data_IF_587763314699
#
_entry.id   IF_587763314699
#
_cell.length_a   1.000
_cell.length_b   1.000
_cell.length_c   1.000
_cell.angle_alpha   90.00
_cell.angle_beta   90.00
_cell.angle_gamma   90.00
#
_symmetry.space_group_name_H-M   'P 1'
#
loop_
_entity.id
_entity.type
_entity.pdbx_description
1 polymer ?
#
# COMPACT_ATOMS: atom_id res chain seq x y z
N UNK A 1 -18.28 9.02 -22.40
CA UNK A 1 -17.30 9.47 -23.43
C UNK A 1 -15.85 8.85 -22.75
N UNK A 2 -15.79 7.42 -23.36
CA UNK A 2 -14.84 6.64 -22.62
C UNK A 2 -13.68 6.82 -23.47
N UNK A 3 -13.07 7.26 -23.73
CA UNK A 3 -12.49 7.90 -25.01
C UNK A 3 -11.23 6.63 -25.00
N UNK A 4 -11.21 5.79 -25.59
CA UNK A 4 -10.04 4.83 -25.86
C UNK A 4 -9.05 5.25 -25.93
N UNK A 5 -8.28 5.04 -25.42
CA UNK A 5 -6.71 5.60 -24.91
C UNK A 5 -5.64 3.98 -25.72
N UNK A 6 -5.53 4.12 -26.71
CA UNK A 6 -4.81 3.01 -27.29
C UNK A 6 -3.56 2.34 -26.42
N UNK A 7 -3.00 3.21 -26.20
CA UNK A 7 -2.18 2.35 -24.99
C UNK A 7 -2.06 2.10 -23.62
N UNK A 8 -3.42 2.60 -22.86
CA UNK A 8 -3.98 2.87 -21.71
C UNK A 8 -3.90 1.21 -21.09
N UNK A 9 -3.10 0.39 -20.30
CA UNK A 9 -3.19 -0.94 -19.94
C UNK A 9 -3.99 -1.13 -18.82
N UNK A 10 -5.32 -1.70 -18.97
CA UNK A 10 -6.51 -1.70 -18.23
C UNK A 10 -6.37 -2.62 -17.35
N UNK A 11 -5.93 -3.67 -17.38
CA UNK A 11 -5.30 -4.31 -16.18
C UNK A 11 -4.09 -5.20 -16.00
N UNK A 12 -3.07 -5.40 -14.85
CA UNK A 12 -1.68 -5.17 -15.14
C UNK A 12 -1.43 -5.70 -13.67
N UNK A 13 -0.38 -6.46 -14.23
CA UNK A 13 0.46 -7.30 -12.41
C UNK A 13 2.36 -6.99 -12.78
N UNK A 14 2.42 -6.24 -11.66
CA UNK A 14 3.89 -6.25 -11.59
C UNK A 14 4.48 -6.85 -10.30
N UNK A 15 5.46 -7.96 -10.71
CA UNK A 15 6.24 -8.88 -9.90
C UNK A 15 7.44 -8.78 -9.36
N UNK A 16 7.36 -8.33 -8.14
CA UNK A 16 9.14 -8.29 -7.77
C UNK A 16 9.71 -9.70 -6.90
N UNK A 17 10.49 -9.93 -7.98
CA UNK A 17 11.66 -11.12 -6.73
C UNK A 17 12.58 -10.33 -6.10
N UNK A 18 13.07 -11.18 -4.68
CA UNK A 18 13.98 -10.41 -3.39
C UNK A 18 14.36 -11.80 -3.18
N UNK A 19 15.82 -12.38 -2.43
CA UNK A 19 16.72 -13.42 -1.96
C UNK A 19 15.42 -13.91 -1.03
N UNK A 20 14.25 -13.90 -0.63
CA UNK A 20 13.63 -14.42 0.83
C UNK A 20 12.24 -13.73 0.81
N UNK A 21 11.43 -12.94 -0.20
CA UNK A 21 10.20 -12.58 -0.70
C UNK A 21 9.93 -12.10 -1.77
N UNK A 22 8.89 -12.10 -2.00
CA UNK A 22 7.64 -11.92 -3.62
C UNK A 22 7.08 -10.42 -3.16
N UNK A 23 6.72 -9.53 -3.86
CA UNK A 23 5.61 -9.01 -3.77
C UNK A 23 5.49 -8.73 -5.15
N UNK A 24 3.96 -8.51 -4.98
CA UNK A 24 3.00 -8.09 -6.35
C UNK A 24 2.34 -6.82 -6.17
N UNK A 25 1.98 -6.22 -7.29
CA UNK A 25 1.48 -5.36 -7.36
C UNK A 25 0.39 -5.40 -8.90
N UNK A 26 -0.91 -5.78 -8.18
CA UNK A 26 -1.95 -5.88 -9.33
C UNK A 26 -3.12 -4.69 -9.36
N UNK A 27 -3.73 -4.31 -10.55
CA UNK A 27 -4.48 -3.47 -10.84
C UNK A 27 -5.33 -3.96 -11.78
N UNK A 28 -6.42 -3.78 -11.36
CA UNK A 28 -7.85 -4.23 -12.47
C UNK A 28 -8.79 -2.97 -12.53
N UNK A 29 -8.31 -2.23 -13.52
CA UNK A 29 -9.01 -1.00 -13.97
C UNK A 29 -10.81 -0.68 -14.06
N UNK A 30 -10.83 -2.43 -15.16
CA UNK A 30 -12.56 -2.57 -15.63
C UNK A 30 -13.10 -3.28 -14.32
N UNK A 31 -12.78 -3.23 -13.35
CA UNK A 31 -13.73 -3.99 -12.10
C UNK A 31 -14.69 -3.29 -11.94
N UNK A 32 -15.86 -3.62 -11.96
CA UNK A 32 -17.28 -3.31 -11.46
C UNK A 32 -17.48 -2.52 -9.86
N UNK A 33 -17.68 -1.65 -9.82
CA UNK A 33 -17.76 -1.32 -8.27
C UNK A 33 -18.16 -1.60 -6.92
N UNK A 34 -17.60 -1.33 -6.03
CA UNK A 34 -16.90 -0.69 -5.18
C UNK A 34 -15.18 -1.62 -5.39
N UNK A 35 -14.59 -0.70 -6.06
CA UNK A 35 -12.90 -1.04 -6.52
C UNK A 35 -12.71 -2.31 -5.32
N UNK A 36 -11.86 -3.10 -5.66
CA UNK A 36 -11.32 -4.10 -4.62
C UNK A 36 -9.72 -3.24 -4.01
N UNK A 37 -9.64 -2.93 -2.88
CA UNK A 37 -8.35 -2.47 -2.71
C UNK A 37 -8.01 -3.76 -1.44
N UNK A 38 -6.86 -4.06 -1.69
CA UNK A 38 -6.10 -5.52 -0.63
C UNK A 38 -4.67 -4.33 -0.13
N UNK A 39 -4.52 -5.16 1.08
CA UNK A 39 -2.99 -5.24 1.06
C UNK A 39 -2.78 -6.01 2.06
N UNK A 40 -1.86 -6.84 1.74
CA UNK A 40 -1.78 -8.17 2.35
C UNK A 40 -0.18 -8.49 2.79
N UNK A 41 0.48 -8.85 3.86
CA UNK A 41 1.31 -9.49 4.25
C UNK A 41 1.62 -10.90 4.88
N UNK A 42 2.09 -11.33 4.15
CA UNK A 42 2.10 -13.00 4.61
C UNK A 42 3.91 -13.13 5.19
N UNK A 43 3.88 -13.95 5.99
CA UNK A 43 5.03 -13.93 6.47
C UNK A 43 5.42 -15.66 7.26
N UNK A 44 6.78 -15.47 8.03
CA UNK A 44 6.81 -17.05 8.62
C UNK A 44 5.94 -17.38 9.71
N UNK A 45 5.89 -16.44 10.20
CA UNK A 45 4.57 -16.48 11.54
C UNK A 45 3.11 -16.47 11.72
N UNK A 46 2.53 -15.79 10.22
CA UNK A 46 1.46 -15.43 9.94
C UNK A 46 1.50 -14.31 9.25
N UNK A 47 -0.43 -13.66 8.78
CA UNK A 47 -0.32 -13.08 7.82
C UNK A 47 -1.28 -11.82 8.25
N UNK A 48 -0.93 -10.96 8.00
CA UNK A 48 -2.21 -9.21 8.01
C UNK A 48 -2.38 -8.95 6.52
N UNK A 49 -3.57 -8.65 6.86
CA UNK A 49 -4.82 -8.35 5.71
C UNK A 49 -5.57 -6.98 5.92
N UNK A 50 -5.20 -6.03 5.49
CA UNK A 50 -6.22 -4.79 5.81
C UNK A 50 -7.54 -5.67 4.68
N UNK A 51 -8.71 -5.02 6.04
CA UNK A 51 -9.78 -5.62 5.38
C UNK A 51 -10.71 -4.58 4.51
N UNK A 52 -11.63 -4.83 3.75
CA UNK A 52 -12.36 -4.22 2.80
C UNK A 52 -13.71 -3.55 4.15
N UNK A 53 -13.76 -2.08 3.83
CA UNK A 53 -13.64 -0.77 3.29
C UNK A 53 -12.05 -0.53 3.02
N UNK A 54 -10.70 -0.59 2.58
CA UNK A 54 -9.51 -0.22 2.27
C UNK A 54 -9.42 1.16 2.96
N UNK A 55 -10.37 2.24 2.47
CA UNK A 55 -10.37 3.62 2.86
C UNK A 55 -11.74 4.13 3.52
N UNK A 56 -11.64 3.71 4.89
CA UNK A 56 -10.90 4.59 5.58
C UNK A 56 -10.09 3.03 6.31
N UNK A 57 -10.25 1.63 5.86
CA UNK A 57 -9.26 0.63 6.48
C UNK A 57 -9.55 0.73 8.28
N UNK A 58 -10.67 -0.05 8.56
CA UNK A 58 -10.91 -0.05 9.94
C UNK A 58 -10.08 -1.42 10.44
N UNK A 59 -10.17 -2.44 9.98
CA UNK A 59 -9.61 -3.39 10.32
C UNK A 59 -8.90 -4.28 10.09
N UNK A 60 -7.60 -4.89 10.61
CA UNK A 60 -6.72 -6.10 9.83
C UNK A 60 -7.20 -7.50 10.41
N UNK A 61 -7.17 -8.26 9.27
CA UNK A 61 -6.99 -9.35 9.82
C UNK A 61 -5.72 -10.19 10.04
N UNK A 62 -5.64 -10.45 11.36
CA UNK A 62 -4.39 -10.97 11.44
C UNK A 62 -4.40 -12.64 12.28
N UNK A 63 -3.65 -13.42 11.57
CA UNK A 63 -3.48 -14.62 11.88
C UNK A 63 -2.26 -14.91 12.17
N UNK A 64 -1.68 -15.34 13.35
CA UNK A 64 -0.76 -15.89 14.05
C UNK A 64 -0.24 -17.16 14.29
N UNK A 65 0.56 -17.52 14.00
CA UNK A 65 1.03 -19.27 14.48
C UNK A 65 1.53 -19.66 15.69
N UNK A 66 1.73 -18.65 16.27
CA UNK A 66 2.09 -18.39 17.77
C UNK A 66 1.73 -16.68 18.58
N UNK A 67 1.42 -16.95 19.87
CA UNK A 67 0.90 -15.48 20.59
C UNK A 67 1.86 -14.61 20.35
N UNK A 68 1.58 -13.07 20.01
CA UNK A 68 2.80 -12.53 19.98
C UNK A 68 2.75 -10.77 20.55
N UNK A 69 3.71 -10.29 21.60
CA UNK A 69 3.33 -9.53 22.30
C UNK A 69 1.20 -9.28 23.04
N UNK A 70 0.63 -8.37 22.29
CA UNK A 70 -0.14 -8.19 22.42
C UNK A 70 -1.28 -8.96 22.04
N UNK A 71 -1.00 -9.76 20.44
CA UNK A 71 -2.01 -10.49 19.84
C UNK A 71 -1.63 -11.87 20.06
N UNK A 72 -3.04 -12.89 20.10
CA UNK A 72 -2.85 -14.11 20.05
C UNK A 72 -2.86 -14.90 19.32
N UNK A 73 -2.91 -16.22 19.52
CA UNK A 73 -2.33 -17.56 18.38
C UNK A 73 -3.78 -17.80 17.65
N UNK A 74 -3.76 -17.89 16.15
CA UNK A 74 -4.58 -18.32 15.19
C UNK A 74 -5.39 -16.66 14.76
N UNK A 75 -6.22 -16.82 14.20
CA UNK A 75 -6.93 -15.79 13.69
C UNK A 75 -8.30 -14.77 14.34
N UNK A 76 -7.24 -13.47 14.33
CA UNK A 76 -8.20 -12.05 15.37
C UNK A 76 -8.19 -10.77 14.35
N UNK A 77 -9.36 -10.52 14.49
CA UNK A 77 -9.32 -9.05 14.18
C UNK A 77 -8.99 -7.84 14.79
N UNK A 78 -8.24 -6.53 14.58
CA UNK A 78 -7.32 -5.51 15.04
C UNK A 78 -8.13 -4.62 14.37
N UNK A 79 -8.27 -3.38 15.52
CA UNK A 79 -8.96 -2.56 15.18
C UNK A 79 -7.94 -1.66 14.79
N UNK A 80 -8.33 -0.81 13.38
CA UNK A 80 -7.45 0.65 13.24
C UNK A 80 -7.49 1.77 13.34
N UNK A 81 -7.00 3.22 14.19
CA UNK A 81 -7.50 4.01 14.26
C UNK A 81 -7.58 4.91 12.91
N UNK A 82 -8.96 4.93 12.56
CA UNK A 82 -9.77 5.09 11.04
C UNK A 82 -9.43 7.29 11.32
N UNK A 83 -8.85 7.52 10.64
CA UNK A 83 -8.59 8.98 10.32
C UNK A 83 -9.40 9.61 8.88
N UNK A 84 -9.87 10.98 8.88
CA UNK A 84 -10.34 11.07 7.64
C UNK A 84 -9.89 11.43 6.93
N UNK A 85 -10.22 10.89 5.46
CA UNK A 85 -8.92 11.66 3.97
C UNK A 85 -8.65 13.51 4.75
N UNK A 86 -9.27 14.16 4.95
CA UNK A 86 -8.99 15.82 5.10
C UNK A 86 -7.60 15.57 6.32
N UNK A 87 -8.15 15.01 7.22
CA UNK A 87 -7.45 15.10 8.29
C UNK A 87 -5.69 14.14 8.14
N UNK A 88 -5.96 13.92 7.04
CA UNK A 88 -4.48 13.24 6.72
C UNK A 88 -3.84 14.11 6.03
N UNK A 89 -4.33 14.76 5.22
CA UNK A 89 -3.70 15.83 3.90
C UNK A 89 -3.33 16.79 5.26
N UNK A 90 -4.16 17.35 5.91
CA UNK A 90 -3.88 18.46 6.79
C UNK A 90 -2.38 17.95 7.54
N UNK A 91 -2.47 16.92 8.49
CA UNK A 91 -1.18 16.29 8.74
C UNK A 91 0.06 16.12 7.41
N UNK A 92 -0.47 15.90 6.21
CA UNK A 92 1.07 16.13 5.36
C UNK A 92 1.33 17.03 4.91
N UNK A 93 0.21 18.01 4.61
CA UNK A 93 0.73 19.50 5.09
C UNK A 93 1.58 20.13 5.87
N UNK A 94 1.29 19.89 7.01
CA UNK A 94 2.42 20.52 8.41
C UNK A 94 3.13 19.96 8.21
N UNK A 95 3.34 18.40 7.60
CA UNK A 95 4.87 17.84 7.61
C UNK A 95 5.70 18.01 6.60
N UNK A 96 4.97 18.68 5.71
CA UNK A 96 5.68 19.33 4.29
C UNK A 96 6.08 20.83 4.33
N UNK A 97 5.70 21.70 5.35
CA UNK A 97 5.89 22.66 5.60
C UNK A 97 6.87 22.59 6.65
N UNK A 98 7.02 22.02 7.97
CA UNK A 98 7.91 21.42 8.55
C UNK A 98 8.97 21.08 7.75
N UNK A 99 9.52 20.60 6.94
CA UNK A 99 10.30 19.78 6.41
C UNK A 99 11.24 21.14 5.32
N UNK A 100 10.51 21.32 4.92
CA UNK A 100 10.99 22.94 3.94
C UNK A 100 11.74 24.08 5.03
N UNK A 101 10.86 24.21 5.88
CA UNK A 101 11.76 25.34 6.84
C UNK A 101 12.22 24.46 8.33
N UNK A 102 13.09 23.73 7.60
CA UNK A 102 14.12 22.79 8.49
C UNK A 102 13.62 21.94 9.75
N UNK A 103 12.44 22.33 10.50
CA UNK A 103 11.96 21.86 11.79
C UNK A 103 12.02 20.65 12.02
N UNK A 104 11.85 19.66 10.54
CA UNK A 104 12.06 18.27 10.69
C UNK A 104 13.19 17.51 9.67
N UNK A 105 13.56 17.09 9.71
CA UNK A 105 14.00 15.83 8.27
C UNK A 105 12.56 15.32 7.48
N UNK A 106 13.08 15.27 6.07
CA UNK A 106 11.76 14.24 5.40
C UNK A 106 11.52 13.15 5.80
N UNK A 107 10.84 12.93 5.79
CA UNK A 107 10.14 11.43 6.19
C UNK A 107 10.67 9.96 5.40
N UNK A 108 11.17 10.22 4.15
CA UNK A 108 12.12 9.74 3.09
C UNK A 108 13.03 10.50 2.51
N UNK A 109 13.91 9.76 2.95
CA UNK A 109 14.84 10.29 2.60
C UNK A 109 15.13 10.31 0.78
N UNK A 110 15.83 11.11 -0.14
CA UNK A 110 15.62 11.06 -1.59
C UNK A 110 16.61 9.80 -2.31
N UNK A 111 16.92 8.85 -1.71
CA UNK A 111 17.39 7.54 -1.76
C UNK A 111 15.93 6.44 -2.03
N UNK A 112 14.93 6.79 -1.04
CA UNK A 112 13.92 6.03 -1.09
C UNK A 112 13.09 6.18 -2.40
N UNK A 113 12.50 8.08 -3.17
CA UNK A 113 12.18 8.01 -3.57
C UNK A 113 12.80 8.12 -5.44
N UNK A 114 14.02 8.13 -5.30
CA UNK A 114 14.65 7.32 -6.33
C UNK A 114 14.86 5.95 -6.79
N UNK A 115 14.30 4.98 -5.53
CA UNK A 115 14.20 3.39 -5.64
C UNK A 115 12.81 3.40 -6.01
N UNK A 116 11.91 4.16 -5.61
CA UNK A 116 10.37 4.29 -6.00
C UNK A 116 10.20 4.35 -7.58
N UNK A 117 10.80 5.62 -8.10
CA UNK A 117 10.93 6.22 -9.70
C UNK A 117 10.94 4.84 -10.11
N UNK A 118 12.68 4.74 -9.85
CA UNK A 118 13.53 3.21 -11.13
C UNK A 118 12.33 1.95 -10.70
N UNK A 119 11.86 1.82 -9.65
CA UNK A 119 11.02 0.57 -9.08
C UNK A 119 9.46 0.66 -10.53
N UNK A 120 8.95 2.11 -10.11
CA UNK A 120 8.19 1.81 -11.45
C UNK A 120 8.28 1.72 -13.04
N UNK A 121 9.35 2.66 -13.22
CA UNK A 121 10.17 2.56 -14.54
C UNK A 121 10.47 1.30 -14.80
N UNK A 122 11.31 0.02 -14.24
CA UNK A 122 11.63 -0.86 -14.65
C UNK A 122 9.95 -2.01 -14.51
N UNK A 123 9.34 -1.64 -13.95
CA UNK A 123 7.69 -2.86 -13.94
C UNK A 123 7.08 -2.03 -15.37
N UNK A 124 7.03 -0.87 -15.46
CA UNK A 124 6.45 -0.56 -16.77
C UNK A 124 6.84 -0.32 -18.13
N UNK A 125 8.50 -0.25 -18.56
CA UNK A 125 9.00 0.19 -19.16
C UNK A 125 8.43 -1.10 -20.48
N UNK A 126 8.35 -2.10 -20.36
CA UNK A 126 7.87 -3.08 -21.43
C UNK A 126 6.56 -2.99 -21.20
N UNK A 127 5.91 -2.08 -21.16
CA UNK A 127 4.38 -2.26 -20.97
C UNK A 127 4.00 -1.32 -21.63
N UNK A 128 4.08 -1.06 -23.30
CA UNK A 128 3.79 -0.14 -24.82
C UNK A 128 4.99 -0.01 -25.38
#
# INVERSE_FOLDING_TARGET
>A
DTGDVPLFMDNTLGVFEFDNALAFVDIAAMEPGPTARRFEVYGTDGSAILLEPFEPGAEIRLALTTSKAAYQLGEQRVPVEVRGRQEMYDLELVAFLRTITGQQQPDRPIAHELTVQETLLRATRDMG
#
